data_IF_915689545617
#
_entry.id   IF_915689545617
#
_cell.length_a   1.000
_cell.length_b   1.000
_cell.length_c   1.000
_cell.angle_alpha   90.00
_cell.angle_beta   90.00
_cell.angle_gamma   90.00
#
_symmetry.space_group_name_H-M   'P 1'
#
loop_
_entity.id
_entity.type
_entity.pdbx_description
1 polymer ?
#
# COMPACT_ATOMS: atom_id res chain seq x y z
N UNK A 1 19.16 -23.90 2.88
CA UNK A 1 20.63 -23.85 2.33
C UNK A 1 20.50 -23.08 0.81
N UNK A 2 21.00 -22.35 0.53
CA UNK A 2 20.75 -21.35 -0.47
C UNK A 2 21.58 -22.63 -1.55
N UNK A 3 20.53 -22.15 -2.52
CA UNK A 3 20.38 -23.06 -4.66
C UNK A 3 20.42 -22.13 -5.56
N UNK A 4 20.97 -22.96 -6.46
CA UNK A 4 20.67 -22.31 -7.38
C UNK A 4 19.32 -21.63 -8.02
N UNK A 5 18.73 -22.72 -7.37
CA UNK A 5 17.26 -23.11 -7.89
C UNK A 5 16.23 -21.63 -7.49
N UNK A 6 17.13 -21.20 -6.47
CA UNK A 6 17.00 -19.81 -5.74
C UNK A 6 17.17 -18.68 -6.91
N UNK A 7 18.07 -18.62 -7.78
CA UNK A 7 18.51 -17.87 -8.64
C UNK A 7 18.01 -18.16 -10.22
N UNK A 8 16.91 -19.18 -10.02
CA UNK A 8 16.53 -19.35 -11.49
C UNK A 8 16.49 -20.45 -12.30
N UNK A 9 17.69 -21.50 -12.04
CA UNK A 9 17.31 -22.88 -12.66
C UNK A 9 16.83 -23.57 -12.04
N UNK A 10 16.49 -24.46 -13.31
CA UNK A 10 15.40 -25.58 -12.86
C UNK A 10 16.70 -27.06 -12.14
N UNK A 11 15.88 -27.54 -11.54
CA UNK A 11 16.69 -28.70 -11.40
C UNK A 11 17.41 -29.78 -11.74
N UNK A 12 17.28 -29.56 -13.29
CA UNK A 12 18.52 -30.27 -14.52
C UNK A 12 19.53 -29.64 -14.79
N UNK A 13 18.90 -28.13 -15.03
CA UNK A 13 20.45 -27.07 -14.79
C UNK A 13 21.14 -26.80 -14.27
N UNK A 14 20.45 -26.90 -12.36
CA UNK A 14 21.15 -27.07 -11.87
C UNK A 14 22.76 -28.32 -11.52
N UNK A 15 22.13 -29.23 -11.83
CA UNK A 15 22.83 -30.53 -11.59
C UNK A 15 23.34 -30.36 -13.25
N UNK A 16 23.32 -30.32 -14.05
CA UNK A 16 24.08 -30.18 -15.43
C UNK A 16 25.27 -29.25 -14.92
N UNK A 17 25.18 -27.89 -14.55
CA UNK A 17 26.07 -27.46 -14.38
C UNK A 17 27.44 -27.59 -13.42
N UNK A 18 26.63 -28.13 -12.09
CA UNK A 18 27.26 -28.80 -11.04
C UNK A 18 27.91 -29.58 -11.86
N UNK A 19 27.87 -30.72 -12.50
CA UNK A 19 28.67 -31.94 -13.12
C UNK A 19 29.47 -31.32 -14.36
N UNK A 20 29.40 -30.07 -14.54
CA UNK A 20 30.01 -29.35 -15.88
C UNK A 20 31.26 -28.62 -14.50
N UNK A 21 31.07 -27.94 -13.87
CA UNK A 21 32.11 -27.60 -12.76
C UNK A 21 33.32 -28.85 -12.23
N UNK A 22 32.93 -30.07 -12.17
CA UNK A 22 33.02 -31.23 -11.73
C UNK A 22 34.16 -32.12 -12.45
N UNK A 23 34.03 -32.55 -14.01
CA UNK A 23 33.95 -32.98 -14.98
C UNK A 23 35.04 -31.99 -15.63
N UNK A 24 34.73 -31.03 -16.14
CA UNK A 24 35.53 -30.23 -16.74
C UNK A 24 34.67 -30.25 -18.20
N UNK A 25 35.69 -30.29 -19.24
CA UNK A 25 34.89 -29.91 -20.59
C UNK A 25 34.76 -31.59 -21.22
N UNK A 26 33.65 -31.60 -21.37
CA UNK A 26 32.75 -32.83 -21.79
C UNK A 26 31.88 -33.13 -22.65
N UNK A 27 31.05 -34.14 -23.21
CA UNK A 27 30.40 -34.34 -24.47
C UNK A 27 29.20 -34.05 -24.00
N UNK A 28 28.18 -33.78 -24.18
CA UNK A 28 26.62 -33.56 -23.95
C UNK A 28 26.39 -35.09 -23.33
N UNK A 29 26.80 -36.50 -24.09
CA UNK A 29 26.38 -38.02 -24.23
C UNK A 29 27.08 -38.19 -22.05
N UNK A 30 28.87 -37.70 -22.63
CA UNK A 30 29.41 -38.33 -20.60
C UNK A 30 28.67 -37.26 -19.81
N UNK A 31 28.05 -35.57 -19.97
CA UNK A 31 27.68 -35.29 -19.29
C UNK A 31 26.00 -35.96 -18.59
N UNK A 32 25.28 -36.50 -19.59
CA UNK A 32 23.89 -36.85 -18.94
C UNK A 32 24.21 -38.11 -18.17
N UNK A 33 25.42 -38.77 -18.90
CA UNK A 33 25.74 -39.82 -17.42
C UNK A 33 26.58 -39.40 -15.86
N UNK A 34 27.01 -38.68 -15.84
CA UNK A 34 27.30 -37.46 -14.86
C UNK A 34 26.41 -37.27 -13.77
N UNK A 35 25.44 -35.98 -14.59
CA UNK A 35 24.73 -35.37 -14.37
C UNK A 35 23.45 -35.79 -13.82
N UNK A 36 23.01 -36.92 -13.62
CA UNK A 36 21.65 -37.59 -14.10
C UNK A 36 20.34 -37.24 -14.75
N UNK A 37 20.77 -36.00 -15.62
CA UNK A 37 20.21 -35.47 -16.27
C UNK A 37 19.55 -36.43 -17.63
N UNK A 38 18.40 -36.63 -17.78
CA UNK A 38 18.23 -37.76 -18.71
C UNK A 38 18.48 -37.45 -20.68
N UNK A 39 18.99 -38.59 -21.17
CA UNK A 39 19.74 -38.05 -22.33
C UNK A 39 18.40 -36.98 -23.79
N UNK A 40 17.57 -37.26 -23.26
CA UNK A 40 16.63 -36.87 -24.15
C UNK A 40 16.19 -35.52 -23.74
N UNK A 41 16.70 -34.99 -22.72
CA UNK A 41 16.45 -33.49 -21.93
C UNK A 41 17.69 -32.74 -22.01
N UNK A 42 19.07 -33.34 -22.40
CA UNK A 42 20.28 -32.98 -21.80
C UNK A 42 20.49 -31.66 -22.95
N UNK A 43 20.17 -31.83 -24.02
CA UNK A 43 20.38 -30.66 -25.24
C UNK A 43 19.53 -29.40 -24.85
N UNK A 44 17.90 -29.31 -24.35
CA UNK A 44 17.82 -28.71 -23.94
C UNK A 44 17.70 -27.77 -22.37
N UNK A 45 18.58 -28.60 -21.63
CA UNK A 45 19.11 -28.42 -20.33
C UNK A 45 20.59 -27.04 -21.01
N UNK A 46 21.74 -27.74 -22.05
CA UNK A 46 22.94 -27.17 -22.45
C UNK A 46 21.89 -26.09 -22.92
N UNK A 47 21.36 -25.68 -23.61
CA UNK A 47 21.20 -24.82 -24.66
C UNK A 47 20.29 -23.87 -23.69
N UNK A 48 19.76 -24.07 -22.28
CA UNK A 48 19.29 -22.78 -22.01
C UNK A 48 20.21 -22.44 -20.80
N UNK A 49 21.06 -23.58 -20.15
CA UNK A 49 22.22 -22.61 -19.44
C UNK A 49 23.13 -21.84 -20.30
N UNK A 50 23.34 -22.24 -21.82
CA UNK A 50 24.26 -21.65 -22.46
C UNK A 50 23.30 -20.40 -22.87
N UNK A 51 22.04 -19.92 -23.04
CA UNK A 51 21.54 -18.86 -23.01
C UNK A 51 21.82 -17.59 -22.15
N UNK A 52 21.47 -18.35 -20.88
CA UNK A 52 22.22 -17.86 -19.45
C UNK A 52 23.51 -17.47 -19.46
N UNK A 53 24.79 -17.86 -20.30
CA UNK A 53 26.02 -17.32 -20.60
C UNK A 53 26.85 -18.62 -19.51
N UNK A 54 25.70 -20.04 -18.43
CA UNK A 54 26.94 -20.22 -17.69
C UNK A 54 27.94 -21.40 -17.97
N UNK A 55 27.67 -21.94 -19.42
CA UNK A 55 27.98 -22.30 -20.22
C UNK A 55 28.90 -21.80 -21.44
N UNK A 56 30.28 -22.32 -21.67
CA UNK A 56 30.93 -22.33 -23.47
C UNK A 56 30.72 -23.68 -23.89
N UNK A 57 30.75 -23.75 -25.44
CA UNK A 57 30.68 -24.98 -25.84
C UNK A 57 31.37 -24.57 -27.18
N UNK A 58 32.38 -25.99 -27.10
CA UNK A 58 33.35 -25.89 -28.17
C UNK A 58 32.98 -26.45 -29.97
N UNK A 59 32.45 -25.58 -30.24
CA UNK A 59 31.89 -26.25 -31.52
C UNK A 59 32.36 -26.87 -32.61
N UNK A 60 34.35 -26.49 -32.45
CA UNK A 60 34.99 -26.82 -33.35
C UNK A 60 35.06 -28.54 -33.05
N UNK A 61 35.19 -29.41 -31.92
CA UNK A 61 34.91 -30.42 -31.32
C UNK A 61 33.65 -31.42 -32.04
N UNK A 62 34.22 -32.34 -32.49
CA UNK A 62 33.23 -33.95 -32.59
C UNK A 62 33.67 -34.90 -32.04
N UNK A 63 32.50 -34.90 -31.06
CA UNK A 63 31.43 -34.73 -30.40
C UNK A 63 31.54 -32.98 -30.03
N UNK A 64 30.08 -32.24 -30.04
CA UNK A 64 30.54 -30.84 -28.90
C UNK A 64 30.77 -31.12 -27.72
N UNK A 65 32.14 -30.15 -27.43
CA UNK A 65 32.30 -30.22 -25.92
C UNK A 65 31.50 -28.98 -25.52
N UNK A 66 31.09 -28.85 -23.53
CA UNK A 66 30.64 -27.85 -23.38
C UNK A 66 31.77 -27.73 -22.06
N UNK A 67 31.78 -26.65 -21.22
CA UNK A 67 32.86 -26.37 -20.10
C UNK A 67 31.89 -25.36 -19.68
N UNK A 68 32.11 -25.37 -17.78
CA UNK A 68 30.92 -24.62 -17.17
C UNK A 68 32.20 -23.06 -17.00
N UNK A 69 31.07 -22.00 -16.93
CA UNK A 69 31.78 -20.83 -16.36
C UNK A 69 32.18 -20.83 -14.92
N UNK A 70 32.81 -19.61 -14.72
CA UNK A 70 33.46 -19.76 -12.92
C UNK A 70 32.12 -19.48 -12.29
N UNK A 71 32.05 -19.89 -11.34
CA UNK A 71 30.94 -19.93 -10.14
C UNK A 71 30.98 -18.55 -9.93
N UNK A 72 31.70 -17.82 -9.85
CA UNK A 72 31.52 -16.38 -9.17
C UNK A 72 30.36 -15.54 -10.65
N UNK A 73 31.48 -15.52 -11.58
CA UNK A 73 30.86 -14.92 -13.02
C UNK A 73 29.45 -15.40 -13.37
N UNK A 74 28.91 -17.17 -12.98
CA UNK A 74 27.88 -17.40 -13.38
C UNK A 74 27.12 -17.29 -12.29
N UNK A 75 26.97 -16.68 -11.30
CA UNK A 75 26.19 -16.42 -10.18
C UNK A 75 25.89 -14.95 -10.13
N UNK A 76 27.19 -14.18 -10.29
CA UNK A 76 27.03 -13.02 -11.22
C UNK A 76 25.99 -12.50 -12.18
N UNK A 77 25.77 -13.25 -12.99
CA UNK A 77 24.94 -13.45 -14.44
C UNK A 77 23.70 -13.81 -14.16
N UNK A 78 23.31 -14.84 -13.37
CA UNK A 78 22.19 -15.16 -12.85
C UNK A 78 21.62 -14.07 -11.54
N UNK A 79 21.70 -13.51 -11.04
CA UNK A 79 21.44 -12.63 -10.56
C UNK A 79 21.27 -11.19 -10.90
N UNK A 80 21.84 -10.79 -12.18
CA UNK A 80 21.56 -9.75 -12.97
C UNK A 80 20.29 -10.18 -13.95
N UNK A 81 20.24 -11.03 -14.16
CA UNK A 81 19.07 -11.73 -15.16
C UNK A 81 17.74 -11.66 -14.02
N UNK A 82 17.87 -12.31 -12.53
CA UNK A 82 16.48 -11.92 -11.99
C UNK A 82 16.16 -10.89 -11.62
N UNK A 83 17.20 -9.43 -11.65
CA UNK A 83 16.99 -8.02 -11.03
C UNK A 83 16.52 -7.67 -12.57
N UNK A 84 16.94 -8.39 -13.81
CA UNK A 84 16.40 -7.50 -14.88
C UNK A 84 14.43 -8.23 -14.84
N UNK A 85 14.30 -9.72 -14.69
CA UNK A 85 13.09 -10.12 -14.51
C UNK A 85 12.44 -9.11 -13.53
N UNK A 86 12.60 -9.02 -12.25
CA UNK A 86 11.71 -8.13 -11.51
C UNK A 86 11.55 -6.77 -11.55
N UNK A 87 12.32 -6.24 -12.12
CA UNK A 87 12.24 -4.76 -13.02
C UNK A 87 11.32 -4.76 -13.75
N UNK A 88 10.69 -5.85 -14.81
CA UNK A 88 10.73 -6.42 -16.04
C UNK A 88 8.81 -6.36 -15.40
N UNK A 89 8.77 -7.25 -14.11
CA UNK A 89 7.56 -6.94 -13.57
C UNK A 89 7.00 -5.95 -13.09
N UNK A 90 7.73 -5.46 -12.12
CA UNK A 90 7.55 -4.18 -11.61
C UNK A 90 6.79 -3.05 -12.54
N UNK A 91 7.75 -2.95 -13.91
CA UNK A 91 7.02 -1.99 -14.79
C UNK A 91 5.37 -2.49 -15.36
N UNK A 92 5.26 -3.41 -15.66
CA UNK A 92 4.17 -4.33 -15.86
C UNK A 92 3.13 -4.03 -15.01
N UNK A 93 2.97 -4.13 -13.88
CA UNK A 93 2.16 -3.58 -12.64
C UNK A 93 2.38 -2.38 -12.70
N UNK A 94 2.73 -1.54 -12.69
CA UNK A 94 2.59 0.07 -12.62
C UNK A 94 2.01 0.34 -13.61
N UNK A 95 2.13 -0.17 -15.32
CA UNK A 95 1.20 0.03 -16.45
C UNK A 95 -0.57 -0.66 -16.11
N UNK A 96 -0.32 -1.67 -15.28
CA UNK A 96 -1.52 -2.16 -15.25
C UNK A 96 -2.67 -0.82 -14.26
N UNK A 97 -1.72 -0.55 -12.76
CA UNK A 97 -2.76 0.54 -12.26
C UNK A 97 -2.79 1.53 -12.93
N UNK A 98 -1.78 1.98 -13.55
CA UNK A 98 -2.34 3.22 -14.89
C UNK A 98 -3.40 3.14 -15.38
N UNK A 99 -3.64 2.03 -16.27
CA UNK A 99 -5.06 1.36 -16.87
C UNK A 99 -6.12 1.15 -16.19
N UNK A 100 -5.55 0.76 -14.86
CA UNK A 100 -7.02 0.28 -14.07
C UNK A 100 -7.65 2.17 -12.96
N UNK A 101 -6.55 2.57 -13.21
CA UNK A 101 -6.91 4.22 -12.68
C UNK A 101 -8.05 4.89 -13.93
N UNK A 102 -7.44 4.73 -14.90
CA UNK A 102 -7.79 5.29 -15.96
C UNK A 102 -9.22 4.55 -16.52
N UNK A 103 -9.49 3.68 -16.19
CA UNK A 103 -11.01 2.36 -16.47
C UNK A 103 -12.17 2.34 -14.95
N UNK A 104 -11.06 2.82 -14.08
CA UNK A 104 -12.36 2.58 -12.76
C UNK A 104 -12.54 4.73 -12.20
N UNK A 105 -12.23 5.24 -12.86
CA UNK A 105 -12.41 6.22 -12.80
C UNK A 105 -13.26 6.96 -14.12
N UNK A 106 -13.20 6.12 -14.91
CA UNK A 106 -15.01 6.55 -15.97
C UNK A 106 -16.19 5.48 -14.95
N UNK A 107 -16.59 6.66 -14.03
CA UNK A 107 -17.76 6.32 -13.63
C UNK A 107 -18.52 7.69 -14.14
N UNK A 108 -19.02 7.28 -15.53
CA UNK A 108 -20.48 8.23 -15.81
C UNK A 108 -21.56 8.15 -14.46
N UNK A 109 -21.69 9.01 -14.20
CA UNK A 109 -22.44 9.60 -12.52
C UNK A 109 -23.61 8.78 -12.86
N UNK A 110 -23.87 7.43 -11.80
CA UNK A 110 -25.14 6.86 -11.50
C UNK A 110 -25.67 7.96 -10.43
N UNK A 111 -26.16 8.68 -10.80
CA UNK A 111 -27.20 9.46 -9.90
C UNK A 111 -28.07 8.63 -8.87
N UNK A 112 -27.77 7.35 -8.16
CA UNK A 112 -27.79 6.77 -6.90
C UNK A 112 -27.20 7.16 -6.20
N UNK A 113 -27.63 7.64 -5.30
CA UNK A 113 -27.27 8.42 -3.78
C UNK A 113 -26.19 6.78 -3.66
N UNK A 114 -25.39 6.30 -4.05
CA UNK A 114 -24.55 5.72 -3.13
C UNK A 114 -23.87 5.60 -1.86
N UNK A 115 -24.30 5.41 -0.52
CA UNK A 115 -24.05 5.16 0.80
C UNK A 115 -23.67 3.96 1.09
N UNK A 116 -21.83 4.02 1.71
CA UNK A 116 -21.52 2.41 2.40
C UNK A 116 -21.74 2.71 4.01
N UNK A 117 -21.79 1.70 4.57
CA UNK A 117 -22.32 1.84 6.02
C UNK A 117 -21.41 0.47 6.25
N UNK A 118 -20.12 1.03 7.32
CA UNK A 118 -19.41 0.19 7.91
C UNK A 118 -20.20 -0.10 9.28
N UNK A 119 -20.42 -0.87 10.31
CA UNK A 119 -21.70 -1.37 11.26
C UNK A 119 -20.05 -1.77 11.93
N UNK A 120 -19.85 -1.31 13.42
CA UNK A 120 -19.25 -2.06 13.81
C UNK A 120 -18.08 -1.21 14.28
N UNK A 121 -17.03 -1.18 15.58
CA UNK A 121 -15.56 0.16 15.60
C UNK A 121 -15.06 -0.22 14.52
N UNK A 122 -14.03 -1.28 14.34
CA UNK A 122 -13.23 -1.48 13.73
C UNK A 122 -13.10 -1.48 11.93
N UNK A 123 -14.38 -1.61 11.31
CA UNK A 123 -15.21 -1.74 10.14
C UNK A 123 -15.20 0.10 10.00
N UNK A 124 -15.79 0.77 10.87
CA UNK A 124 -15.69 2.18 10.98
C UNK A 124 -14.59 2.87 10.94
N UNK A 125 -13.24 2.27 11.35
CA UNK A 125 -11.98 3.19 11.59
C UNK A 125 -11.52 2.82 10.27
N UNK A 126 -11.72 1.49 10.14
CA UNK A 126 -10.81 1.54 8.23
C UNK A 126 -11.51 1.84 7.27
N UNK A 127 -12.68 2.40 7.51
CA UNK A 127 -13.50 3.29 6.31
C UNK A 127 -13.23 4.60 6.66
N UNK A 128 -12.95 4.89 7.66
CA UNK A 128 -12.53 6.35 8.21
C UNK A 128 -11.08 6.70 7.83
N UNK A 129 -10.56 5.66 7.64
CA UNK A 129 -8.80 5.63 7.16
C UNK A 129 -8.98 6.02 5.89
N UNK A 130 -9.66 5.20 4.93
CA UNK A 130 -9.97 4.68 3.60
C UNK A 130 -10.31 5.86 3.07
N UNK A 131 -11.23 6.56 3.59
CA UNK A 131 -11.87 8.45 3.37
C UNK A 131 -10.95 8.92 3.28
N UNK A 132 -10.08 9.31 4.36
CA UNK A 132 -8.69 10.36 4.33
C UNK A 132 -7.11 9.96 3.60
N UNK A 133 -7.21 8.73 3.34
CA UNK A 133 -6.16 8.19 2.38
C UNK A 133 -6.83 8.55 0.75
N UNK A 134 -7.99 8.56 0.85
CA UNK A 134 -8.46 8.90 -0.75
C UNK A 134 -8.80 10.98 -1.10
N UNK A 135 -8.25 11.11 0.06
CA UNK A 135 -8.85 12.70 -0.15
C UNK A 135 -7.68 13.53 -0.96
N UNK A 136 -7.78 14.04 -2.10
CA UNK A 136 -7.03 14.92 -2.78
C UNK A 136 -7.03 16.65 -2.30
N UNK A 137 -7.97 16.79 -2.22
CA UNK A 137 -7.95 18.79 -1.96
C UNK A 137 -8.26 19.20 -0.48
N UNK A 138 -9.21 18.54 0.14
CA UNK A 138 -9.34 19.09 1.31
C UNK A 138 -10.07 17.84 2.71
N UNK A 139 -9.81 18.07 3.71
CA UNK A 139 -10.68 17.31 4.83
C UNK A 139 -11.14 18.01 6.42
N UNK A 140 -12.19 18.08 5.86
CA UNK A 140 -13.11 19.18 7.01
C UNK A 140 -13.60 18.32 8.02
N UNK A 141 -12.97 17.75 9.18
CA UNK A 141 -13.82 17.20 10.39
C UNK A 141 -13.96 17.38 11.16
N UNK A 142 -15.21 16.94 11.74
CA UNK A 142 -15.46 17.26 13.49
C UNK A 142 -15.61 16.19 13.98
N UNK A 143 -15.07 16.35 15.31
CA UNK A 143 -15.04 15.48 16.61
C UNK A 143 -15.73 15.93 17.45
N UNK A 144 -17.15 15.27 17.63
CA UNK A 144 -17.58 15.77 19.08
C UNK A 144 -17.57 14.80 20.25
N UNK A 145 -17.46 13.29 19.92
CA UNK A 145 -17.26 12.51 21.15
C UNK A 145 -16.03 11.45 20.54
N UNK A 146 -15.47 11.19 21.60
CA UNK A 146 -14.81 10.12 21.83
C UNK A 146 -15.51 8.43 21.72
N UNK A 147 -15.20 7.30 21.07
CA UNK A 147 -15.85 6.35 21.25
C UNK A 147 -14.75 5.66 22.69
N UNK A 148 -15.81 5.30 23.84
CA UNK A 148 -14.86 4.54 24.85
C UNK A 148 -14.62 2.94 24.69
N UNK A 149 -15.31 2.49 23.44
CA UNK A 149 -14.90 1.20 23.30
C UNK A 149 -13.71 0.71 22.35
N UNK A 150 -13.08 1.70 22.11
CA UNK A 150 -11.53 1.45 21.64
C UNK A 150 -10.53 1.55 22.50
N UNK A 151 -9.67 0.66 22.19
CA UNK A 151 -7.85 1.07 22.62
C UNK A 151 -7.79 2.26 22.16
N UNK A 152 -8.25 3.14 22.58
CA UNK A 152 -8.03 5.02 22.67
C UNK A 152 -6.67 5.24 21.75
N UNK A 153 -5.42 4.43 21.84
CA UNK A 153 -4.25 4.58 21.20
C UNK A 153 -4.41 4.31 20.01
N UNK A 154 -5.09 3.23 19.55
CA UNK A 154 -4.89 2.96 17.86
C UNK A 154 -5.80 3.55 17.25
N UNK A 155 -6.48 4.26 17.13
CA UNK A 155 -7.78 4.99 16.45
C UNK A 155 -7.17 6.23 16.15
N UNK A 156 -7.04 7.17 17.09
CA UNK A 156 -6.41 8.06 17.14
C UNK A 156 -5.08 8.19 16.86
N UNK A 157 -4.42 7.26 16.60
CA UNK A 157 -2.96 7.33 16.08
C UNK A 157 -2.92 7.17 14.89
N UNK A 158 -3.81 5.91 14.51
CA UNK A 158 -4.17 5.93 12.89
C UNK A 158 -4.76 7.16 12.34
N UNK A 159 -5.78 7.29 12.46
CA UNK A 159 -6.44 8.49 11.93
C UNK A 159 -5.42 10.24 11.95
N UNK A 160 -4.55 10.01 12.93
CA UNK A 160 -3.76 11.53 13.05
C UNK A 160 -3.07 10.83 11.96
N UNK A 161 -1.87 9.46 11.52
CA UNK A 161 -1.55 9.98 10.82
C UNK A 161 -1.94 9.13 9.23
N UNK A 162 -2.95 9.30 8.89
CA UNK A 162 -3.36 9.95 7.73
C UNK A 162 -3.76 10.74 7.21
N UNK A 163 -4.02 11.77 8.76
CA UNK A 163 -3.95 13.05 8.40
C UNK A 163 -2.23 13.94 8.39
N UNK A 164 -1.67 13.07 9.05
CA UNK A 164 -0.17 14.04 8.73
C UNK A 164 -0.07 13.42 6.93
N UNK A 165 -0.47 12.51 6.23
CA UNK A 165 0.10 11.56 5.30
C UNK A 165 -1.13 12.55 4.68
N UNK A 166 -2.18 13.05 4.93
CA UNK A 166 -2.82 13.73 3.60
C UNK A 166 -2.13 14.96 3.39
N UNK A 167 -2.08 15.52 4.92
CA UNK A 167 -0.50 17.38 4.44
C UNK A 167 0.02 17.32 3.66
N UNK A 168 1.31 15.85 3.89
CA UNK A 168 2.15 15.77 3.13
C UNK A 168 1.78 15.49 1.65
N UNK A 169 0.64 15.30 1.21
CA UNK A 169 0.08 15.12 -0.33
C UNK A 169 -0.55 16.86 -0.71
N UNK A 170 -0.37 17.85 0.55
CA UNK A 170 -1.05 18.92 -0.39
C UNK A 170 -2.51 18.75 0.03
N UNK A 171 -3.12 18.11 0.65
CA UNK A 171 -4.43 18.41 1.16
C UNK A 171 -4.56 19.39 2.10
N UNK A 172 -5.32 19.86 2.26
CA UNK A 172 -6.04 20.95 3.20
C UNK A 172 -6.76 20.54 4.38
N UNK A 173 -6.18 20.43 5.68
CA UNK A 173 -7.11 20.08 6.54
C UNK A 173 -7.51 20.99 7.59
N UNK A 174 -8.34 20.79 8.24
CA UNK A 174 -9.66 21.66 9.05
C UNK A 174 -10.18 20.71 10.24
N UNK A 175 -9.55 20.43 11.68
CA UNK A 175 -10.18 19.69 12.25
C UNK A 175 -10.79 20.51 13.65
N UNK A 176 -12.35 20.10 13.83
CA UNK A 176 -13.07 21.17 14.80
C UNK A 176 -13.78 20.18 16.08
N UNK A 177 -13.07 20.33 17.01
CA UNK A 177 -13.31 19.44 18.00
C UNK A 177 -13.91 20.05 19.25
N UNK A 178 -14.63 19.43 20.31
CA UNK A 178 -14.73 19.66 21.52
C UNK A 178 -13.96 20.35 22.40
N UNK A 179 -14.04 21.24 23.55
CA UNK A 179 -12.48 21.56 24.06
C UNK A 179 -12.10 20.48 25.44
N UNK A 180 -13.15 20.05 25.85
CA UNK A 180 -13.19 18.54 26.37
C UNK A 180 -12.28 17.31 26.08
N UNK A 181 -12.43 17.10 24.60
CA UNK A 181 -11.88 16.15 23.60
C UNK A 181 -10.78 16.34 23.68
N UNK A 182 -10.02 17.73 23.86
CA UNK A 182 -8.47 17.95 23.35
C UNK A 182 -8.17 17.00 24.99
N UNK A 183 -8.42 17.58 26.36
CA UNK A 183 -8.12 16.91 27.12
C UNK A 183 -7.69 15.39 27.60
N UNK A 184 -9.21 14.82 26.96
CA UNK A 184 -9.36 13.03 26.44
C UNK A 184 -8.38 12.67 25.77
N UNK A 185 -7.45 13.40 24.59
CA UNK A 185 -6.74 12.89 23.63
C UNK A 185 -5.66 11.73 24.73
N UNK A 186 -5.01 10.72 23.79
CA UNK A 186 -4.07 10.13 23.90
C UNK A 186 -2.50 11.22 23.92
N UNK A 187 -2.28 10.62 24.78
CA UNK A 187 -0.13 11.21 24.64
C UNK A 187 0.54 11.17 23.45
N UNK A 188 0.18 10.00 22.87
CA UNK A 188 0.43 9.71 21.26
C UNK A 188 0.34 10.34 20.38
N UNK A 189 -1.54 10.65 20.09
CA UNK A 189 -2.02 11.48 19.44
C UNK A 189 -2.11 13.36 19.33
N UNK A 190 -1.67 13.68 21.26
CA UNK A 190 -1.31 14.89 21.41
C UNK A 190 0.08 15.30 21.41
N UNK A 191 0.79 14.31 21.06
CA UNK A 191 2.67 14.78 20.80
C UNK A 191 2.23 14.63 18.70
N UNK A 192 1.69 13.87 18.18
CA UNK A 192 1.82 13.76 16.84
C UNK A 192 0.99 15.23 16.55
N UNK A 193 -0.11 15.22 17.28
CA UNK A 193 -0.28 16.97 16.66
C UNK A 193 0.26 17.74 17.06
N UNK A 194 1.08 18.02 17.89
CA UNK A 194 2.41 19.22 18.07
C UNK A 194 3.73 19.03 17.51
N UNK A 195 3.84 17.64 17.18
CA UNK A 195 5.08 17.50 16.19
C UNK A 195 5.08 17.45 14.62
N UNK A 196 3.73 17.11 14.39
CA UNK A 196 3.45 16.57 12.71
C UNK A 196 2.55 17.48 12.30
N UNK A 197 1.02 17.52 12.53
CA UNK A 197 0.34 18.36 12.13
C UNK A 197 -0.20 20.12 12.54
N UNK A 198 0.48 20.24 13.69
CA UNK A 198 0.36 21.51 13.92
C UNK A 198 1.07 22.66 13.20
N UNK A 199 2.81 22.11 12.80
CA UNK A 199 3.73 22.93 11.85
C UNK A 199 3.29 23.04 10.94
N UNK A 200 2.15 22.35 10.25
CA UNK A 200 1.70 22.43 8.73
C UNK A 200 1.35 23.45 8.64
N UNK A 201 1.49 24.12 7.14
CA UNK A 201 0.63 25.57 6.92
C UNK A 201 -0.68 25.54 6.32
N UNK A 202 -0.93 24.17 6.20
CA UNK A 202 -2.35 23.69 5.74
C UNK A 202 -3.57 23.28 6.33
N UNK A 203 -2.71 22.62 7.65
CA UNK A 203 -3.42 22.17 8.80
C UNK A 203 -3.67 23.44 10.20
N UNK A 204 -5.19 23.60 10.03
CA UNK A 204 -5.71 23.71 11.29
C UNK A 204 -6.96 23.13 12.28
N UNK A 205 -6.81 23.77 13.38
CA UNK A 205 -7.40 23.18 14.24
C UNK A 205 -8.04 23.83 15.38
N UNK A 206 -9.79 23.74 15.90
CA UNK A 206 -9.95 24.68 16.54
C UNK A 206 -11.28 24.05 17.45
N UNK A 207 -11.40 24.99 18.16
CA UNK A 207 -12.50 23.98 19.30
C UNK A 207 -13.46 25.08 19.64
N UNK A 208 -15.11 24.17 19.97
CA UNK A 208 -16.03 24.66 19.99
C UNK A 208 -16.85 23.87 20.62
N UNK A 209 -17.90 24.08 21.87
CA UNK A 209 -18.74 23.76 22.53
C UNK A 209 -20.02 23.54 21.28
N UNK A 210 -20.06 24.25 21.04
CA UNK A 210 -21.52 23.74 19.57
C UNK A 210 -21.52 22.96 18.55
N UNK A 211 -20.87 21.69 18.72
CA UNK A 211 -20.90 20.23 18.08
C UNK A 211 -21.35 19.77 19.07
N UNK A 212 -22.29 18.82 18.23
CA UNK A 212 -22.85 17.58 18.97
C UNK A 212 -22.65 16.24 18.13
N UNK A 213 -22.02 16.38 17.15
CA UNK A 213 -22.14 15.05 16.14
C UNK A 213 -21.20 15.31 15.30
N UNK A 214 -20.39 13.84 15.25
CA UNK A 214 -18.97 13.60 14.43
C UNK A 214 -19.24 13.31 13.14
N UNK A 215 -18.56 14.09 12.05
CA UNK A 215 -18.45 13.55 10.53
C UNK A 215 -17.11 14.55 10.74
N UNK A 216 -17.33 13.77 8.69
CA UNK A 216 -16.03 14.21 8.27
C UNK A 216 -16.68 14.36 6.58
N UNK A 217 -16.29 16.09 6.04
CA UNK A 217 -16.36 16.22 5.30
C UNK A 217 -15.00 16.03 3.57
N UNK A 218 -15.16 15.25 2.80
CA UNK A 218 -13.82 14.73 2.04
C UNK A 218 -13.92 15.64 0.51
N UNK A 219 -13.31 15.95 -0.16
CA UNK A 219 -12.96 16.66 -1.23
C UNK A 219 -14.70 17.70 -1.69
N UNK A 220 -15.20 17.70 -0.39
CA UNK A 220 -16.32 18.70 -0.91
C UNK A 220 -17.67 17.96 -1.55
N UNK A 221 -17.32 16.16 -2.08
CA UNK A 221 -18.32 15.79 -2.38
C UNK A 221 -18.77 14.63 -1.67
N UNK A 222 -18.06 14.40 -0.37
CA UNK A 222 -18.46 12.80 0.36
C UNK A 222 -17.92 13.41 1.65
N UNK A 223 -19.38 12.45 2.85
CA UNK A 223 -19.45 13.19 4.06
C UNK A 223 -19.36 11.39 4.57
N UNK A 224 -19.00 11.56 5.60
CA UNK A 224 -18.69 10.35 6.37
C UNK A 224 -19.65 10.52 8.20
N UNK A 225 -20.48 10.41 8.38
CA UNK A 225 -21.25 10.49 9.42
C UNK A 225 -21.42 9.43 10.80
N UNK A 226 -20.74 9.43 11.59
CA UNK A 226 -20.60 8.62 12.87
C UNK A 226 -22.22 8.88 13.14
N UNK A 227 -22.54 7.40 13.02
CA UNK A 227 -23.92 7.27 14.32
C UNK A 227 -23.71 6.50 15.25
N UNK A 228 -24.28 7.24 16.41
CA UNK A 228 -23.89 6.79 17.85
C UNK A 228 -24.77 5.76 18.26
N UNK A 229 -24.42 4.80 19.22
CA UNK A 229 -25.35 3.43 20.09
C UNK A 229 -26.27 4.04 20.66
N UNK A 230 -27.21 3.15 20.28
CA UNK A 230 -28.94 3.69 20.18
C UNK A 230 -29.25 4.00 21.90
N UNK A 231 -27.88 2.51 22.87
CA UNK A 231 -28.14 2.43 24.18
C UNK A 231 -26.97 2.72 24.85
N UNK A 232 -25.79 3.75 23.86
CA UNK A 232 -24.87 3.80 24.95
C UNK A 232 -24.29 5.40 23.90
N UNK A 233 -24.86 6.25 24.77
CA UNK A 233 -24.34 8.08 24.00
C UNK A 233 -22.58 7.98 23.71
N UNK A 234 -21.98 7.37 24.40
CA UNK A 234 -20.96 7.37 24.34
C UNK A 234 -20.22 6.52 23.28
N UNK A 235 -20.73 5.12 22.71
CA UNK A 235 -19.67 4.24 21.77
C UNK A 235 -20.81 4.75 19.94
N UNK A 236 -19.18 4.20 19.67
CA UNK A 236 -19.92 4.52 17.64
C UNK A 236 -20.55 3.42 17.35
N UNK A 237 -21.65 3.30 16.59
CA UNK A 237 -22.56 2.27 16.47
C UNK A 237 -21.75 1.72 14.86
N UNK A 238 -22.01 2.79 13.89
CA UNK A 238 -21.72 3.18 12.92
C UNK A 238 -21.27 3.62 12.04
N UNK A 239 -20.60 4.16 10.86
CA UNK A 239 -20.63 5.30 9.93
C UNK A 239 -20.92 4.99 8.47
N UNK A 240 -21.81 5.94 8.06
CA UNK A 240 -21.89 6.50 6.87
C UNK A 240 -21.39 6.80 5.95
N UNK A 241 -20.76 6.37 5.19
CA UNK A 241 -19.67 7.01 4.06
C UNK A 241 -21.14 7.43 2.86
N UNK A 242 -21.64 8.79 2.59
CA UNK A 242 -22.52 9.08 1.40
C UNK A 242 -21.23 10.16 0.31
N UNK A 243 -21.25 9.78 -0.99
CA UNK A 243 -20.86 10.70 -2.24
C UNK A 243 -21.93 11.14 -2.44
N UNK A 244 -22.34 12.37 -1.95
CA UNK A 244 -23.33 13.10 -2.41
C UNK A 244 -22.73 14.84 -2.37
N UNK A 245 -23.07 15.62 -3.43
CA UNK A 245 -22.37 17.01 -3.68
C UNK A 245 -23.01 17.77 -2.93
N UNK A 246 -24.13 17.72 -3.28
CA UNK A 246 -25.04 18.54 -2.74
C UNK A 246 -25.54 18.52 -0.86
N UNK A 247 -25.38 17.48 -0.68
CA UNK A 247 -25.81 16.99 0.95
C UNK A 247 -24.21 17.37 1.28
N UNK A 248 -23.02 17.12 0.53
CA UNK A 248 -21.72 17.46 1.45
C UNK A 248 -21.56 19.22 1.45
N UNK A 249 -22.59 19.33 0.44
CA UNK A 249 -22.23 21.19 0.18
C UNK A 249 -23.19 21.55 1.04
N UNK A 250 -24.46 21.08 1.60
CA UNK A 250 -25.21 22.02 3.07
C UNK A 250 -24.82 21.30 4.25
N UNK A 251 -23.91 20.25 4.79
CA UNK A 251 -23.05 19.91 5.92
C UNK A 251 -21.83 21.04 5.63
N UNK A 252 -20.80 21.53 4.79
CA UNK A 252 -19.93 22.63 4.63
C UNK A 252 -20.77 23.88 4.86
N UNK A 253 -21.74 24.46 4.10
CA UNK A 253 -22.57 25.72 5.08
C UNK A 253 -22.94 25.62 6.21
N UNK A 254 -23.36 24.62 6.67
CA UNK A 254 -23.63 24.45 8.38
C UNK A 254 -21.95 24.18 9.15
N UNK A 255 -21.04 23.83 8.54
CA UNK A 255 -19.80 23.75 9.32
C UNK A 255 -19.41 25.34 9.02
N UNK A 256 -19.03 25.82 8.04
CA UNK A 256 -18.56 27.03 8.10
C UNK A 256 -18.80 28.26 8.99
N UNK A 257 -19.61 28.63 9.44
CA UNK A 257 -20.16 29.01 10.50
C UNK A 257 -19.67 29.02 12.07
N UNK A 258 -19.54 27.52 12.55
CA UNK A 258 -19.15 27.41 13.77
C UNK A 258 -17.82 26.97 13.31
N UNK A 259 -16.99 26.59 12.60
CA UNK A 259 -15.91 27.37 12.61
C UNK A 259 -15.17 28.33 12.01
N UNK A 260 -16.04 28.94 11.74
CA UNK A 260 -15.42 30.86 11.92
C UNK A 260 -15.79 31.56 12.71
N UNK A 261 -16.27 30.72 13.94
CA UNK A 261 -16.67 31.30 15.40
C UNK A 261 -16.23 30.34 16.48
N UNK A 262 -15.62 29.39 16.01
CA UNK A 262 -14.74 28.67 16.75
C UNK A 262 -13.46 28.97 17.35
N UNK A 263 -12.70 28.61 18.03
CA UNK A 263 -11.49 29.15 19.18
C UNK A 263 -10.29 28.39 18.37
N UNK A 264 -9.31 29.03 17.91
CA UNK A 264 -8.33 28.39 17.63
C UNK A 264 -7.59 27.42 18.80
N UNK A 265 -7.11 26.39 18.45
CA UNK A 265 -6.48 25.42 19.49
C UNK A 265 -5.12 26.04 19.42
N UNK A 266 -4.60 26.47 20.48
CA UNK A 266 -3.13 26.99 21.09
C UNK A 266 -2.70 26.43 22.37
N UNK A 267 -1.92 25.90 22.33
CA UNK A 267 -0.93 25.10 23.78
C UNK A 267 0.12 26.16 24.07
#
# INVERSE_FOLDING_TARGET
MASLRDLGLSEYEARAYRALLTTGPTTAKELSQVSDVPMGRIYDVLNSIEQYNLVRSQSASRPKKYVAVEPDTALDRLLEDKKRELNEKERQYEGIVDELVGSLDTTDTVEERFWTAAVGPAETTDLMVERIAAADERVSMVASTFSQSFDMDDLGERVARELERALDRGVEVSLLMRPQLVDDLPESVGRRYRESLAPHDLFDCRTSDDVTGSFTVVDGGEVCIEVPHPLHAEDTFAMIDLKDREFAGEIREEFEPRWAAATPLSF
#
